data_IF_384016971099
#
_entry.id   IF_384016971099
#
_cell.length_a   1.000
_cell.length_b   1.000
_cell.length_c   1.000
_cell.angle_alpha   90.00
_cell.angle_beta   90.00
_cell.angle_gamma   90.00
#
_symmetry.space_group_name_H-M   'P 1'
#
loop_
_entity.id
_entity.type
_entity.pdbx_description
1 polymer ?
#
# COMPACT_ATOMS: atom_id res chain seq x y z
N UNK A 1 -7.67 10.87 21.90
CA UNK A 1 -6.26 10.28 21.05
C UNK A 1 -6.18 9.42 20.03
N UNK A 2 -7.40 8.66 19.94
CA UNK A 2 -7.44 8.48 18.61
C UNK A 2 -7.81 9.03 17.26
N UNK A 3 -8.23 10.07 17.17
CA UNK A 3 -8.49 10.68 15.75
C UNK A 3 -7.14 11.07 15.37
N UNK A 4 -6.17 11.66 16.31
CA UNK A 4 -4.99 12.17 15.63
C UNK A 4 -4.22 10.88 14.87
N UNK A 5 -4.18 9.65 15.31
CA UNK A 5 -3.46 8.63 15.54
C UNK A 5 -4.34 8.41 13.46
N UNK A 6 -5.46 8.10 13.61
CA UNK A 6 -6.11 8.32 12.63
C UNK A 6 -5.48 9.05 11.73
N UNK A 7 -5.32 10.38 11.72
CA UNK A 7 -4.62 11.59 10.61
C UNK A 7 -3.51 11.03 10.24
N UNK A 8 -2.61 10.76 10.89
CA UNK A 8 -1.18 10.14 11.15
C UNK A 8 -1.18 8.97 10.48
N UNK A 9 -2.18 7.75 10.55
CA UNK A 9 -2.24 6.84 9.27
C UNK A 9 -2.40 7.08 8.36
N UNK A 10 -3.47 8.36 7.89
CA UNK A 10 -3.92 8.43 6.44
C UNK A 10 -2.54 9.16 5.91
N UNK A 11 -1.98 10.09 6.31
CA UNK A 11 -1.58 10.74 6.03
C UNK A 11 0.33 10.29 5.79
N UNK A 12 0.14 9.24 6.27
CA UNK A 12 1.35 7.93 5.89
C UNK A 12 1.10 7.72 4.84
N UNK A 13 -0.34 7.03 4.83
CA UNK A 13 -0.58 6.42 3.23
C UNK A 13 -0.32 7.25 1.98
N UNK A 14 -0.80 8.14 2.18
CA UNK A 14 -1.04 9.01 1.48
C UNK A 14 0.71 9.64 0.67
N UNK A 15 1.52 9.47 1.61
CA UNK A 15 2.57 9.79 1.14
C UNK A 15 3.39 8.65 0.57
N UNK A 16 3.56 7.50 0.99
CA UNK A 16 3.75 6.29 1.03
C UNK A 16 3.45 5.75 -0.70
N UNK A 17 2.04 6.22 -0.61
CA UNK A 17 1.23 5.66 -2.31
C UNK A 17 2.15 7.04 -3.00
N UNK A 18 2.12 8.19 -2.87
CA UNK A 18 2.80 9.32 -4.20
C UNK A 18 4.42 8.29 -3.80
N UNK A 19 5.05 7.78 -3.08
CA UNK A 19 6.39 7.38 -3.53
C UNK A 19 6.39 6.07 -4.03
N UNK A 20 5.44 5.53 -4.01
CA UNK A 20 5.42 3.86 -4.71
C UNK A 20 5.12 4.18 -5.86
N UNK A 21 3.95 4.94 -6.37
CA UNK A 21 3.24 5.12 -7.87
C UNK A 21 4.54 5.82 -8.64
N UNK A 22 5.51 6.82 -7.58
CA UNK A 22 6.63 7.26 -8.45
C UNK A 22 7.70 6.19 -8.88
N UNK A 23 8.26 5.41 -7.77
CA UNK A 23 8.72 4.45 -7.86
C UNK A 23 8.57 3.15 -8.67
N UNK A 24 7.01 2.53 -8.99
CA UNK A 24 6.81 1.60 -9.96
C UNK A 24 6.69 1.98 -11.00
N UNK A 25 6.26 3.52 -11.49
CA UNK A 25 6.24 4.10 -12.74
C UNK A 25 7.93 4.08 -13.42
N UNK A 26 8.62 4.36 -12.33
CA UNK A 26 10.08 4.90 -12.78
C UNK A 26 10.59 3.02 -13.34
N UNK A 27 10.68 2.12 -12.54
CA UNK A 27 10.64 0.94 -12.81
C UNK A 27 9.88 0.16 -13.97
N UNK A 28 9.05 0.50 -14.26
CA UNK A 28 8.11 -0.08 -15.36
C UNK A 28 8.80 0.38 -16.61
N UNK A 29 8.95 1.95 -16.73
CA UNK A 29 8.92 2.45 -18.10
C UNK A 29 10.93 1.90 -18.27
N UNK A 30 11.72 1.44 -17.58
CA UNK A 30 12.86 1.43 -17.44
C UNK A 30 12.80 -0.41 -17.76
N UNK A 31 11.59 -0.85 -17.85
CA UNK A 31 10.99 -2.39 -17.65
C UNK A 31 12.20 -3.76 -16.77
N UNK A 32 12.48 -2.51 -15.44
CA UNK A 32 13.46 -2.89 -14.75
C UNK A 32 12.92 -4.60 -14.19
N UNK A 33 13.88 -5.69 -14.08
CA UNK A 33 13.06 -6.94 -13.20
C UNK A 33 12.37 -6.74 -12.27
N UNK A 34 13.19 -6.13 -11.37
CA UNK A 34 11.87 -5.75 -10.25
C UNK A 34 10.66 -4.71 -10.03
N UNK A 35 10.82 -4.40 -10.91
CA UNK A 35 9.32 -3.63 -11.52
C UNK A 35 8.00 -3.96 -10.29
N UNK A 36 7.92 -5.32 -10.04
CA UNK A 36 6.58 -4.97 -8.90
C UNK A 36 7.47 -5.28 -7.27
N UNK A 37 8.32 -5.02 -7.18
CA UNK A 37 8.69 -4.35 -5.90
C UNK A 37 8.39 -3.68 -4.77
N UNK A 38 8.09 -2.43 -5.79
CA UNK A 38 7.13 -1.20 -4.56
C UNK A 38 5.55 -1.83 -4.30
N UNK A 39 4.93 -2.92 -5.41
CA UNK A 39 3.74 -3.10 -4.91
C UNK A 39 3.82 -4.45 -3.73
N UNK A 40 4.89 -5.73 -3.75
CA UNK A 40 5.38 -6.43 -3.34
C UNK A 40 5.34 -5.89 -1.49
N UNK A 41 6.28 -5.02 -1.91
CA UNK A 41 6.23 -4.28 -0.07
C UNK A 41 4.64 -4.16 0.34
N UNK A 42 4.19 -2.79 -0.16
CA UNK A 42 2.91 -2.85 0.39
C UNK A 42 1.83 -3.75 0.66
N UNK A 43 1.63 -4.64 -0.12
CA UNK A 43 1.06 -5.95 -0.15
C UNK A 43 1.83 -7.04 0.96
N UNK A 44 3.07 -7.01 1.27
CA UNK A 44 3.79 -7.21 2.28
C UNK A 44 3.70 -7.37 3.63
N UNK A 45 3.79 -5.90 3.76
CA UNK A 45 2.81 -5.03 5.16
C UNK A 45 1.91 -5.32 5.42
N UNK A 46 0.82 -5.00 4.16
CA UNK A 46 -0.52 -5.39 4.66
C UNK A 46 -0.68 -6.55 5.07
N UNK A 47 -0.04 -7.55 5.05
CA UNK A 47 -0.11 -9.04 4.83
C UNK A 47 0.41 -9.44 6.22
N UNK A 48 1.69 -8.70 6.37
CA UNK A 48 1.62 -9.60 7.77
C UNK A 48 1.31 -8.41 8.92
N UNK A 49 0.64 -7.09 8.56
CA UNK A 49 -0.32 -6.45 9.56
C UNK A 49 -1.57 -6.82 9.55
N UNK A 50 -2.29 -7.02 8.86
CA UNK A 50 -3.67 -8.50 9.56
C UNK A 50 -3.18 -9.76 10.03
N UNK A 51 -2.37 -10.35 9.91
CA UNK A 51 -1.56 -11.66 10.46
C UNK A 51 -1.54 -11.37 11.98
N UNK A 52 -0.95 -10.34 12.23
CA UNK A 52 -0.23 -9.33 13.72
C UNK A 52 -1.75 -9.17 14.22
N UNK A 53 -2.77 -8.69 13.57
CA UNK A 53 -3.73 -8.18 14.08
C UNK A 53 -4.80 -9.45 14.27
N UNK A 54 -4.94 -10.59 13.52
CA UNK A 54 -5.90 -12.00 13.24
C UNK A 54 -4.97 -13.32 14.60
N UNK A 55 -3.93 -13.09 14.72
CA UNK A 55 -3.53 -13.99 15.91
C UNK A 55 -2.97 -12.86 17.05
N UNK A 56 -2.71 -11.29 17.43
CA UNK A 56 -1.96 -11.04 18.74
C UNK A 56 -3.50 -10.01 18.73
N UNK A 57 -4.03 -9.87 18.12
CA UNK A 57 -5.75 -8.92 18.84
C UNK A 57 -6.44 -10.03 19.41
N UNK A 58 -6.18 -11.16 19.33
CA UNK A 58 -7.01 -12.05 19.53
C UNK A 58 -6.82 -12.28 21.39
N UNK A 59 -5.80 -11.93 21.50
CA UNK A 59 -4.48 -12.16 22.92
C UNK A 59 -4.63 -10.99 23.98
N UNK A 60 -4.85 -9.91 23.15
CA UNK A 60 -4.86 -8.17 23.70
C UNK A 60 -6.28 -7.68 23.35
N UNK A 61 -6.91 -7.27 24.76
CA UNK A 61 -8.27 -6.02 25.08
C UNK A 61 -7.71 -4.70 24.39
N UNK A 62 -7.56 -4.86 22.89
CA UNK A 62 -7.40 -3.63 22.27
C UNK A 62 -8.57 -2.99 22.36
N UNK A 63 -8.38 -1.61 22.54
CA UNK A 63 -9.88 -0.70 21.90
C UNK A 63 -10.06 -0.90 20.37
N UNK A 64 -11.80 -0.76 20.76
CA UNK A 64 -12.29 -0.44 19.64
C UNK A 64 -11.72 0.31 18.66
N UNK A 65 -11.15 1.62 18.96
CA UNK A 65 -10.38 3.00 18.41
C UNK A 65 -9.15 2.59 17.70
N UNK A 66 -8.28 1.14 18.49
CA UNK A 66 -6.83 0.68 17.78
C UNK A 66 -7.40 -0.33 17.07
N UNK A 67 -8.41 -1.22 16.89
CA UNK A 67 -8.85 -2.16 16.19
C UNK A 67 -9.39 -1.27 14.94
N UNK A 68 -9.95 -0.72 15.16
CA UNK A 68 -10.63 0.37 13.92
C UNK A 68 -9.90 0.95 12.96
N UNK A 69 -8.82 1.97 13.31
CA UNK A 69 -7.49 2.43 12.96
C UNK A 69 -6.48 1.34 12.12
N UNK A 70 -6.38 0.00 12.81
CA UNK A 70 -5.53 -1.16 11.98
C UNK A 70 -6.00 -1.76 11.39
N UNK A 71 -7.29 -1.64 10.97
CA UNK A 71 -8.31 -1.94 10.12
C UNK A 71 -8.27 -0.84 8.98
N UNK A 72 -8.13 0.44 9.11
CA UNK A 72 -8.19 0.68 8.33
C UNK A 72 -6.99 1.13 7.63
N UNK A 73 -5.66 0.96 8.33
CA UNK A 73 -4.33 1.04 8.11
C UNK A 73 -3.99 -0.38 7.05
N UNK A 74 -4.41 -1.33 7.07
CA UNK A 74 -4.28 -2.58 6.86
C UNK A 74 -5.52 -2.49 5.04
N UNK A 75 -6.64 -1.99 5.04
CA UNK A 75 -7.20 -2.21 3.79
C UNK A 75 -6.41 -0.75 3.13
N UNK A 76 -6.30 0.04 3.99
CA UNK A 76 -5.55 1.58 3.17
C UNK A 76 -4.09 0.99 2.68
N UNK A 77 -3.41 -0.35 3.12
CA UNK A 77 -1.66 -0.42 2.50
C UNK A 77 -2.24 -1.80 1.71
N UNK A 78 -3.42 -2.42 1.34
CA UNK A 78 -4.13 -3.02 0.47
C UNK A 78 -4.20 -2.19 -0.88
N UNK A 79 -5.28 -1.56 -0.63
CA UNK A 79 -5.94 -0.20 -2.00
C UNK A 79 -4.29 0.32 -2.60
N UNK A 80 -3.65 0.60 -1.37
CA UNK A 80 -1.91 1.60 -2.17
C UNK A 80 -1.23 0.48 -3.02
N UNK A 81 -1.18 -1.02 -2.04
CA UNK A 81 -0.50 -1.54 -3.33
C UNK A 81 -1.55 -1.65 -4.85
N UNK A 82 -2.24 -1.73 -4.84
CA UNK A 82 -3.50 -1.54 -6.02
C UNK A 82 -2.79 -0.15 -6.76
N UNK A 83 -2.99 0.63 -6.20
CA UNK A 83 -2.90 1.41 -7.27
C UNK A 83 -1.19 1.74 -7.53
N UNK A 84 -0.23 1.30 -6.96
CA UNK A 84 1.01 1.10 -6.92
C UNK A 84 1.17 0.40 -8.27
N UNK A 85 0.31 -1.06 -8.38
CA UNK A 85 0.70 -1.87 -9.09
C UNK A 85 0.28 -1.32 -10.60
N UNK A 86 -1.61 -0.99 -10.38
CA UNK A 86 -1.90 -0.50 -11.57
C UNK A 86 -0.97 1.08 -12.91
N UNK A 87 -0.68 1.39 -11.54
CA UNK A 87 0.12 2.79 -12.48
C UNK A 87 1.33 2.61 -12.43
N UNK A 88 1.98 1.72 -12.93
CA UNK A 88 3.03 0.98 -13.59
C UNK A 88 2.55 -0.02 -14.41
N UNK A 89 1.45 -0.87 -14.53
CA UNK A 89 1.31 -1.66 -15.44
C UNK A 89 0.24 -0.76 -16.77
N UNK A 90 -0.79 -0.07 -16.20
CA UNK A 90 -1.43 0.46 -17.51
C UNK A 90 -0.90 1.48 -18.24
N UNK A 91 0.50 2.25 -17.30
CA UNK A 91 1.02 3.14 -17.89
C UNK A 91 1.88 3.15 -19.01
N UNK A 92 2.54 1.94 -18.82
CA UNK A 92 3.60 1.34 -20.06
C UNK A 92 3.03 0.47 -20.77
N UNK A 93 2.03 0.22 -21.01
CA UNK A 93 0.73 -0.13 -21.99
C UNK A 93 0.35 0.61 -22.91
N UNK A 94 0.07 2.31 -22.24
CA UNK A 94 -0.47 3.36 -22.97
C UNK A 94 0.76 3.97 -23.87
N UNK A 95 1.99 3.88 -23.22
CA UNK A 95 3.80 4.26 -24.03
C UNK A 95 3.40 3.19 -25.08
N UNK A 96 3.29 1.89 -24.63
CA UNK A 96 3.72 0.95 -25.90
C UNK A 96 3.00 1.32 -27.29
N UNK A 97 1.23 1.99 -26.76
CA UNK A 97 0.02 1.86 -27.65
C UNK A 97 0.47 3.03 -28.60
N UNK A 98 1.26 4.15 -27.93
CA UNK A 98 1.69 5.31 -29.33
C UNK A 98 3.02 5.12 -29.56
N UNK A 99 3.86 4.25 -29.39
CA UNK A 99 4.80 3.90 -30.50
C UNK A 99 5.01 2.98 -31.76
N UNK A 100 3.78 2.61 -31.48
CA UNK A 100 2.94 1.86 -32.84
C UNK A 100 2.26 2.63 -33.91
#
# INVERSE_FOLDING_TARGET
MGFILLIGVMLLLIVATIMGVRSSRKMYKENHPNKNRPFALFFSIALLSGLVYVFGAKKMELSIDLTLSWMLFTMGLFFCSGIVFFSGFFMNRTEDKQAE
#
